data_IF_161644796316
#
_entry.id   IF_161644796316
#
_cell.length_a   1.000
_cell.length_b   1.000
_cell.length_c   1.000
_cell.angle_alpha   90.00
_cell.angle_beta   90.00
_cell.angle_gamma   90.00
#
_symmetry.space_group_name_H-M   'P 1'
#
loop_
_entity.id
_entity.type
_entity.pdbx_description
1 polymer ?
#
# COMPACT_ATOMS: atom_id res chain seq x y z
N UNK A 1 0.99 2.28 21.36
CA UNK A 1 0.28 2.07 20.05
C UNK A 1 1.47 1.66 19.04
N UNK A 2 0.86 1.05 18.46
CA UNK A 2 2.63 0.39 17.26
C UNK A 2 1.52 0.85 15.82
N UNK A 3 2.46 1.35 15.20
CA UNK A 3 2.06 2.15 14.10
C UNK A 3 2.53 1.43 12.72
N UNK A 4 2.00 1.29 11.67
CA UNK A 4 2.48 0.91 10.24
C UNK A 4 2.31 1.58 9.13
N UNK A 5 3.06 1.29 7.98
CA UNK A 5 2.74 2.49 6.80
C UNK A 5 2.20 1.51 5.56
N UNK A 6 1.69 1.65 5.15
CA UNK A 6 1.06 0.61 3.99
C UNK A 6 1.57 1.49 2.61
N UNK A 7 1.78 0.95 1.46
CA UNK A 7 1.92 1.70 0.18
C UNK A 7 0.85 1.11 -0.84
N UNK A 8 0.14 2.08 -0.99
CA UNK A 8 -1.03 1.72 -2.41
C UNK A 8 0.05 2.52 -3.61
N UNK A 9 0.66 1.09 -4.20
CA UNK A 9 1.60 1.76 -5.06
C UNK A 9 0.76 1.65 -6.21
N UNK A 10 0.67 2.80 -7.11
CA UNK A 10 -0.39 2.95 -8.20
C UNK A 10 1.09 3.00 -9.70
N UNK A 11 0.29 2.47 -10.64
CA UNK A 11 0.34 2.51 -12.17
C UNK A 11 -0.55 2.23 -13.06
N UNK A 12 -0.95 3.49 -13.75
CA UNK A 12 -2.09 3.83 -14.16
C UNK A 12 -3.40 3.25 -13.21
N UNK A 13 -4.23 2.42 -13.56
CA UNK A 13 -5.20 1.60 -12.68
C UNK A 13 -5.02 0.62 -12.17
N UNK A 14 -3.48 0.58 -11.98
CA UNK A 14 -3.24 -1.29 -11.43
C UNK A 14 -2.27 -0.84 -9.86
N UNK A 15 -2.37 -1.37 -8.86
CA UNK A 15 -1.76 -1.62 -7.72
C UNK A 15 -1.49 -2.26 -7.55
N UNK A 16 -0.03 -2.23 -7.20
CA UNK A 16 1.18 -3.47 -6.91
C UNK A 16 1.03 -3.99 -5.72
N UNK A 17 0.67 -5.32 -5.02
CA UNK A 17 0.33 -6.49 -4.34
C UNK A 17 1.72 -7.69 -4.11
N UNK A 18 1.97 -7.98 -3.39
CA UNK A 18 2.63 -9.44 -3.31
C UNK A 18 2.04 -10.09 -2.48
N UNK A 19 2.06 -11.50 -2.64
CA UNK A 19 1.55 -12.87 -2.30
C UNK A 19 2.54 -13.08 -0.88
N UNK A 20 2.21 -13.06 0.43
CA UNK A 20 2.62 -13.83 1.19
C UNK A 20 2.96 -15.24 0.91
N UNK A 21 4.40 -15.70 2.20
CA UNK A 21 4.94 -16.96 1.16
C UNK A 21 3.50 -17.84 1.73
N UNK A 22 3.18 -19.39 1.46
CA UNK A 22 2.50 -20.32 2.17
C UNK A 22 2.92 -20.73 3.27
N UNK A 23 4.12 -20.49 3.80
CA UNK A 23 4.36 -21.36 4.85
C UNK A 23 4.81 -20.43 5.93
N UNK A 24 4.40 -18.81 5.57
CA UNK A 24 4.61 -17.98 6.18
C UNK A 24 3.29 -18.42 7.76
N UNK A 25 3.76 -18.04 8.97
CA UNK A 25 2.86 -18.48 9.89
C UNK A 25 1.46 -17.49 10.13
N UNK A 26 1.85 -16.53 9.31
CA UNK A 26 0.84 -15.27 9.74
C UNK A 26 0.44 -14.69 8.00
N UNK A 27 -1.13 -15.19 8.19
CA UNK A 27 -1.76 -14.99 7.11
C UNK A 27 -0.67 -15.31 5.39
N UNK A 28 -0.84 -16.73 5.93
CA UNK A 28 0.03 -17.55 4.70
C UNK A 28 -1.33 -17.31 3.65
N UNK A 29 0.05 -16.79 2.08
CA UNK A 29 -1.05 -16.63 0.67
C UNK A 29 -1.81 -16.23 0.54
N UNK A 30 -1.67 -14.56 1.52
CA UNK A 30 -2.99 -14.00 1.21
C UNK A 30 -2.01 -12.68 0.48
N UNK A 31 -2.45 -11.74 -0.90
CA UNK A 31 -2.47 -10.60 -1.41
C UNK A 31 -2.34 -9.56 -0.41
N UNK A 32 -1.45 -8.78 -0.58
CA UNK A 32 -1.43 -7.42 0.10
C UNK A 32 -0.14 -6.44 -0.33
N UNK A 33 -0.32 -5.35 0.11
CA UNK A 33 0.03 -4.47 -0.62
C UNK A 33 1.50 -4.00 0.79
N UNK A 34 2.56 -3.51 0.10
CA UNK A 34 3.77 -3.48 0.32
C UNK A 34 4.10 -2.64 1.57
N UNK A 35 4.68 -3.32 3.00
CA UNK A 35 4.93 -2.32 4.03
C UNK A 35 5.02 -2.54 5.26
N UNK A 36 5.36 -2.18 6.33
CA UNK A 36 5.80 -2.81 7.56
C UNK A 36 5.55 -1.60 8.71
N UNK A 37 6.20 -2.18 10.18
CA UNK A 37 5.80 -1.28 11.14
C UNK A 37 6.63 -0.23 11.17
N UNK A 38 6.73 1.16 11.83
CA UNK A 38 7.39 1.95 11.85
C UNK A 38 8.17 1.84 13.53
N UNK A 39 9.69 1.90 13.11
CA UNK A 39 10.26 1.87 14.19
C UNK A 39 10.28 2.84 14.72
N UNK A 40 11.17 2.70 16.04
CA UNK A 40 10.59 3.50 17.04
C UNK A 40 11.27 5.44 17.26
N UNK A 41 10.83 5.98 16.77
CA UNK A 41 11.44 7.68 16.43
C UNK A 41 11.29 7.55 15.15
N UNK A 42 10.61 6.78 13.89
CA UNK A 42 10.79 6.48 12.65
C UNK A 42 8.69 7.20 12.28
N UNK A 43 9.08 8.10 11.65
CA UNK A 43 7.92 8.69 10.38
C UNK A 43 7.41 8.00 10.34
N UNK A 44 5.61 7.85 9.72
CA UNK A 44 5.24 6.56 8.97
C UNK A 44 5.66 6.56 7.22
N UNK A 45 5.90 8.11 7.06
CA UNK A 45 6.76 8.38 5.57
C UNK A 45 7.83 8.00 5.39
N UNK A 46 8.50 7.75 6.42
CA UNK A 46 10.26 7.24 6.54
C UNK A 46 10.29 5.62 6.96
N UNK A 47 9.20 5.04 7.55
CA UNK A 47 8.82 3.57 7.30
C UNK A 47 8.41 3.06 5.84
N UNK A 48 7.68 3.77 5.50
CA UNK A 48 7.25 3.46 4.40
C UNK A 48 8.20 3.54 3.08
N UNK A 49 9.00 4.75 3.02
CA UNK A 49 10.20 4.51 2.23
C UNK A 49 11.29 3.34 2.34
N UNK A 50 11.50 3.50 3.54
CA UNK A 50 12.58 1.99 3.78
C UNK A 50 11.79 0.87 3.92
N UNK A 51 10.53 0.54 3.76
CA UNK A 51 10.37 -0.71 3.54
C UNK A 51 10.10 -1.31 2.40
N UNK A 52 9.43 0.31 1.33
CA UNK A 52 9.53 0.05 -0.36
C UNK A 52 10.37 -0.71 -0.30
N UNK A 53 11.76 0.07 -0.06
CA UNK A 53 13.10 0.01 -0.56
C UNK A 53 13.40 -1.61 -0.18
N UNK A 54 13.08 -2.00 1.11
CA UNK A 54 13.82 -2.98 1.50
C UNK A 54 12.90 -4.21 0.99
N UNK A 55 11.60 -4.09 0.57
CA UNK A 55 10.99 -4.92 -0.18
C UNK A 55 10.74 -5.39 -1.35
N UNK A 56 10.73 -4.29 -2.32
CA UNK A 56 10.34 -4.37 -3.79
C UNK A 56 12.10 -3.51 -4.37
N UNK A 57 12.91 -2.85 -3.64
CA UNK A 57 13.99 -2.21 -4.03
C UNK A 57 13.46 -1.01 -4.91
N UNK A 58 11.91 -0.58 -4.92
CA UNK A 58 11.78 0.75 -5.25
C UNK A 58 12.29 2.38 -3.93
N UNK A 59 12.17 3.43 -4.56
CA UNK A 59 12.05 4.18 -3.91
C UNK A 59 10.81 5.43 -4.63
N UNK A 60 10.15 6.08 -3.12
CA UNK A 60 8.88 6.23 -3.68
C UNK A 60 9.00 7.72 -4.09
N UNK A 61 8.99 8.20 -5.51
CA UNK A 61 8.82 9.60 -6.04
C UNK A 61 8.06 10.80 -5.87
N UNK A 62 6.76 10.05 -5.11
CA UNK A 62 5.57 10.70 -4.47
C UNK A 62 5.08 10.11 -3.16
N UNK A 63 4.49 10.56 -2.71
CA UNK A 63 4.17 9.88 -1.42
C UNK A 63 2.66 10.86 -1.09
N UNK A 64 1.45 10.60 -1.28
CA UNK A 64 0.31 10.99 -0.34
C UNK A 64 -0.44 10.70 0.40
N UNK A 65 -0.51 10.56 2.09
CA UNK A 65 -0.96 10.65 3.16
C UNK A 65 -2.71 10.14 2.91
N UNK A 66 -3.21 9.16 3.07
CA UNK A 66 -4.40 8.73 2.93
C UNK A 66 -5.00 8.82 4.87
N UNK A 67 -6.03 8.85 4.59
CA UNK A 67 -6.71 8.73 6.21
C UNK A 67 -6.28 7.22 7.24
N UNK A 68 -6.07 7.08 8.02
CA UNK A 68 -5.37 6.20 8.81
C UNK A 68 -6.33 5.46 9.14
N UNK A 69 -6.44 4.47 9.27
CA UNK A 69 -7.23 3.14 9.88
C UNK A 69 -6.85 2.99 11.38
N UNK A 70 -7.86 3.20 12.20
CA UNK A 70 -7.30 3.00 13.56
C UNK A 70 -7.57 1.39 13.64
N UNK A 71 -6.80 0.99 14.76
CA UNK A 71 -6.77 -0.23 15.03
C UNK A 71 -5.84 -0.76 16.63
N UNK A 72 -5.76 -1.91 16.87
CA UNK A 72 -4.48 -2.55 17.60
C UNK A 72 -3.08 -1.75 16.63
N UNK A 73 -3.05 -2.23 15.25
CA UNK A 73 -1.86 -1.09 14.91
C UNK A 73 -2.39 -0.08 13.82
N UNK A 74 -2.23 1.46 14.20
CA UNK A 74 -2.48 2.19 13.83
C UNK A 74 -2.14 1.91 12.07
N UNK A 75 -2.78 1.93 11.11
CA UNK A 75 -2.55 1.65 9.84
C UNK A 75 -2.74 3.20 8.95
N UNK A 76 -1.22 3.62 8.64
CA UNK A 76 -0.70 4.90 7.54
C UNK A 76 -1.06 4.40 5.93
N UNK A 77 -1.84 4.09 5.46
CA UNK A 77 -1.98 4.13 4.02
C UNK A 77 -1.27 5.85 3.35
N UNK A 78 -0.33 5.30 2.17
CA UNK A 78 0.44 6.62 1.43
C UNK A 78 -0.49 6.25 -0.18
N UNK A 79 -0.56 6.99 -0.76
CA UNK A 79 -0.48 6.96 -2.41
C UNK A 79 0.68 7.09 -2.74
N UNK A 80 1.42 6.15 -3.56
CA UNK A 80 2.71 6.06 -3.49
C UNK A 80 2.73 6.03 -5.79
N UNK A 81 3.77 7.25 -5.81
CA UNK A 81 4.14 6.44 -7.04
C UNK A 81 5.91 6.41 -7.43
N UNK A 82 6.33 5.06 -8.32
CA UNK A 82 7.61 5.24 -8.16
C UNK A 82 7.83 4.43 -9.37
N UNK A 83 8.74 5.05 -10.23
CA UNK A 83 9.63 4.24 -10.97
C UNK A 83 10.25 2.54 -10.72
N UNK A 84 10.83 2.02 -12.27
CA UNK A 84 11.54 1.17 -11.86
C UNK A 84 10.68 -0.68 -11.61
N UNK A 85 11.57 -1.18 -12.11
CA UNK A 85 10.53 -2.73 -12.01
C UNK A 85 11.04 -3.03 -10.51
N UNK A 86 10.21 -3.64 -9.77
CA UNK A 86 10.08 -4.42 -8.31
C UNK A 86 11.00 -5.26 -8.15
N UNK A 87 11.56 -5.64 -7.58
CA UNK A 87 12.55 -7.22 -7.35
C UNK A 87 12.01 -7.42 -5.98
N UNK A 88 11.36 -8.45 -5.66
CA UNK A 88 10.94 -9.55 -4.66
C UNK A 88 10.98 -10.94 -4.52
N UNK A 89 11.48 -11.65 -3.75
CA UNK A 89 11.33 -12.90 -3.75
C UNK A 89 9.85 -13.39 -3.79
N UNK A 90 9.16 -12.73 -3.28
CA UNK A 90 7.87 -12.95 -3.24
C UNK A 90 6.96 -13.19 -4.45
N UNK A 91 6.28 -13.59 -4.76
CA UNK A 91 5.04 -13.65 -5.96
C UNK A 91 4.57 -12.55 -6.01
N UNK A 92 4.37 -11.46 -7.38
CA UNK A 92 3.42 -10.10 -7.44
C UNK A 92 2.90 -9.92 -8.91
N UNK A 93 2.10 -9.20 -8.24
CA UNK A 93 1.56 -8.58 -9.35
C UNK A 93 0.91 -6.88 -9.42
N UNK A 94 0.92 -6.34 -10.43
CA UNK A 94 0.01 -5.23 -10.94
C UNK A 94 -1.64 -5.66 -11.39
N UNK A 95 -2.82 -5.45 -10.06
CA UNK A 95 -3.86 -5.61 -10.27
C UNK A 95 -4.71 -4.56 -10.55
N UNK A 96 -6.00 -4.08 -11.34
CA UNK A 96 -7.01 -3.36 -11.23
C UNK A 96 -7.52 -3.61 -9.62
N UNK A 97 -8.60 -2.59 -9.06
CA UNK A 97 -9.39 -2.96 -8.10
C UNK A 97 -10.23 -4.45 -7.96
N UNK A 98 -11.10 -4.26 -9.58
CA UNK A 98 -11.36 -5.22 -9.74
C UNK A 98 -11.06 -6.60 -9.33
N UNK A 99 -9.63 -7.38 -9.89
CA UNK A 99 -9.03 -8.19 -9.92
C UNK A 99 -8.64 -8.50 -8.09
N UNK A 100 -8.32 -7.10 -7.89
CA UNK A 100 -7.99 -7.57 -5.94
C UNK A 100 -8.95 -8.02 -5.41
N UNK A 101 -10.74 -7.36 -5.71
CA UNK A 101 -11.64 -7.89 -5.18
C UNK A 101 -11.73 -10.08 -4.68
N UNK A 102 -11.00 -10.56 -6.04
CA UNK A 102 -11.39 -11.13 -6.28
C UNK A 102 -10.15 -12.27 -5.69
N UNK A 103 -9.20 -11.73 -5.08
CA UNK A 103 -7.92 -12.30 -4.66
C UNK A 103 -8.06 -12.22 -2.73
N UNK A 104 -7.83 -13.21 -2.45
CA UNK A 104 -7.26 -13.35 -0.63
C UNK A 104 -6.88 -12.23 -0.17
N UNK A 105 -6.67 -11.28 0.28
CA UNK A 105 -6.32 -9.83 0.78
C UNK A 105 -6.45 -10.09 2.60
N UNK A 106 -5.93 -9.69 3.36
CA UNK A 106 -5.87 -9.02 4.71
C UNK A 106 -7.63 -8.32 4.91
N UNK A 107 -8.12 -8.85 5.82
CA UNK A 107 -9.41 -7.98 6.16
C UNK A 107 -9.21 -6.73 6.00
N UNK A 108 -7.97 -6.24 6.89
CA UNK A 108 -8.36 -4.63 6.66
C UNK A 108 -7.65 -3.95 5.07
N UNK A 109 -7.16 -4.65 4.22
CA UNK A 109 -7.24 -4.47 3.30
C UNK A 109 -8.24 -4.44 2.20
N UNK A 110 -8.82 -4.65 2.67
CA UNK A 110 -10.68 -4.98 2.02
C UNK A 110 -11.46 -3.62 2.10
N UNK A 111 -11.27 -2.62 3.38
CA UNK A 111 -11.29 -1.41 3.58
C UNK A 111 -11.00 -0.50 2.75
N UNK A 112 -9.44 -0.92 2.31
CA UNK A 112 -8.52 -0.05 1.70
C UNK A 112 -9.27 0.34 -0.06
N UNK A 113 -9.83 -1.48 -0.87
CA UNK A 113 -9.69 -1.57 -2.06
C UNK A 113 -11.54 -0.79 -2.24
N UNK A 114 -11.81 -0.37 -1.23
CA UNK A 114 -12.97 0.47 -1.07
C UNK A 114 -12.83 1.83 -1.66
N UNK A 115 -12.00 2.21 -1.28
CA UNK A 115 -11.34 3.55 -1.59
C UNK A 115 -10.57 3.46 -2.81
N UNK A 116 -9.76 2.35 -3.11
CA UNK A 116 -9.66 2.47 -4.43
C UNK A 116 -10.65 2.57 -5.49
N UNK A 117 -11.39 1.41 -5.21
CA UNK A 117 -12.50 1.39 -6.09
C UNK A 117 -12.84 2.98 -6.72
N UNK A 118 -12.96 4.29 -5.65
CA UNK A 118 -13.74 5.38 -5.57
C UNK A 118 -12.51 6.33 -6.25
N UNK A 119 -12.75 7.63 -6.72
CA UNK A 119 -11.73 8.28 -6.85
C UNK A 119 -10.97 8.75 -5.39
N UNK A 120 -9.85 8.61 -5.75
CA UNK A 120 -8.86 8.92 -4.68
C UNK A 120 -9.24 9.77 -3.49
N UNK A 121 -9.09 9.54 -2.27
CA UNK A 121 -9.33 10.84 -1.66
C UNK A 121 -8.42 12.20 -1.38
N UNK A 122 -7.21 11.73 -1.58
CA UNK A 122 -5.90 12.95 -1.63
C UNK A 122 -6.49 13.87 -1.99
N UNK A 123 -5.71 14.57 -3.03
CA UNK A 123 -5.73 16.09 -3.87
C UNK A 123 -7.11 16.80 -3.79
N UNK A 124 -7.71 15.78 -4.38
CA UNK A 124 -9.37 16.39 -4.81
C UNK A 124 -9.97 16.34 -3.48
N UNK A 125 -10.15 15.79 -2.41
CA UNK A 125 -10.89 16.42 -1.03
C UNK A 125 -9.98 17.21 -0.66
N UNK A 126 -8.96 17.45 -0.65
CA UNK A 126 -7.71 18.46 0.04
C UNK A 126 -8.29 19.61 -1.21
N UNK A 127 -9.01 19.43 -1.89
CA UNK A 127 -8.73 20.50 -3.29
C UNK A 127 -8.35 20.98 -4.00
N UNK A 128 -7.45 19.69 -3.84
CA UNK A 128 -6.66 20.10 -5.44
C UNK A 128 -7.64 19.56 -6.59
N UNK A 129 -7.39 19.04 -7.88
CA UNK A 129 -8.09 18.75 -8.91
C UNK A 129 -7.73 16.87 -8.65
N UNK A 130 -7.99 16.93 -8.87
CA UNK A 130 -7.49 15.89 -9.28
C UNK A 130 -7.00 15.53 -9.96
N UNK A 131 -7.11 15.19 -9.22
CA UNK A 131 -6.89 14.63 -9.52
C UNK A 131 -6.19 13.97 -10.17
N UNK A 132 -7.01 13.82 -10.42
CA UNK A 132 -6.00 13.32 -10.13
C UNK A 132 -5.94 13.00 -11.06
N UNK A 133 -5.67 12.62 -11.31
CA UNK A 133 -5.23 12.15 -11.47
C UNK A 133 -5.24 11.64 -12.45
N UNK A 134 -5.41 11.73 -12.05
CA UNK A 134 -5.76 10.97 -13.36
C UNK A 134 -5.14 10.40 -13.41
#
# INVERSE_FOLDING_TARGET
MTDAALALLRRGNRWFVQRRALDNPVLPGLWEFPGGKCEASEAPEQALARELHEEIGLRPESLQAWPVLEGAVRLHPFLVEADGTPRTALAWAWCTVAELRGLPVPPRNRALLDWLGREPPGPELQGGPAHLIG
#
